data_IF_896257375302
#
_entry.id   IF_896257375302
#
_cell.length_a   1.000
_cell.length_b   1.000
_cell.length_c   1.000
_cell.angle_alpha   90.00
_cell.angle_beta   90.00
_cell.angle_gamma   90.00
#
_symmetry.space_group_name_H-M   'P 1'
#
loop_
_entity.id
_entity.type
_entity.pdbx_description
1 polymer ?
#
# COMPACT_ATOMS: atom_id res chain seq x y z
N UNK A 1 -19.58 5.68 -43.52
CA UNK A 1 -17.90 4.99 -42.90
C UNK A 1 -18.52 3.78 -42.61
N UNK A 2 -17.23 3.04 -43.60
CA UNK A 2 -17.61 1.61 -42.52
C UNK A 2 -17.84 1.00 -41.34
N UNK A 3 -18.89 0.63 -41.16
CA UNK A 3 -18.91 -0.11 -39.54
C UNK A 3 -17.94 -0.35 -39.04
N UNK A 4 -17.13 0.08 -37.53
CA UNK A 4 -15.95 -0.77 -37.35
C UNK A 4 -16.29 -2.60 -36.63
N UNK A 5 -15.87 -3.20 -37.18
CA UNK A 5 -16.28 -4.48 -36.79
C UNK A 5 -15.89 -4.83 -35.37
N UNK A 6 -16.80 -5.89 -33.98
CA UNK A 6 -16.49 -6.15 -33.19
C UNK A 6 -14.88 -6.88 -32.89
N UNK A 7 -14.70 -7.31 -34.15
CA UNK A 7 -12.89 -7.97 -34.44
C UNK A 7 -11.98 -6.82 -34.17
N UNK A 8 -12.38 -5.40 -34.70
CA UNK A 8 -11.15 -4.34 -34.60
C UNK A 8 -11.42 -3.22 -33.36
N UNK A 9 -12.62 -3.57 -32.89
CA UNK A 9 -12.94 -3.20 -31.33
C UNK A 9 -11.62 -3.66 -30.14
N UNK A 10 -12.27 -5.55 -30.55
CA UNK A 10 -11.71 -6.28 -29.47
C UNK A 10 -10.12 -6.13 -30.03
N UNK A 11 -9.46 -5.93 -30.88
CA UNK A 11 -8.14 -5.98 -31.16
C UNK A 11 -7.67 -4.70 -30.60
N UNK A 12 -8.06 -3.27 -31.06
CA UNK A 12 -7.98 -2.19 -29.96
C UNK A 12 -7.76 -1.98 -28.67
N UNK A 13 -9.04 -2.87 -27.83
CA UNK A 13 -9.20 -2.99 -26.54
C UNK A 13 -7.52 -3.80 -26.45
N UNK A 14 -6.98 -5.09 -26.98
CA UNK A 14 -5.79 -5.18 -26.77
C UNK A 14 -4.62 -4.86 -26.84
N UNK A 15 -4.78 -3.72 -27.44
CA UNK A 15 -3.55 -3.23 -27.79
C UNK A 15 -3.46 -2.23 -26.89
N UNK A 16 -4.59 -1.39 -26.68
CA UNK A 16 -4.48 -0.01 -25.81
C UNK A 16 -4.14 -0.81 -24.20
N UNK A 17 -4.47 -1.69 -23.61
CA UNK A 17 -4.32 -2.63 -22.60
C UNK A 17 -2.51 -3.30 -22.62
N UNK A 18 -2.17 -3.41 -23.90
CA UNK A 18 -0.73 -3.76 -23.73
C UNK A 18 0.00 -2.42 -23.85
N UNK A 19 -0.28 -1.34 -24.59
CA UNK A 19 0.41 -0.36 -24.42
C UNK A 19 0.34 0.42 -22.59
N UNK A 20 -0.69 -0.02 -21.96
CA UNK A 20 -0.74 0.86 -21.25
C UNK A 20 -0.89 -0.03 -19.94
N UNK A 21 -0.32 -1.28 -20.10
CA UNK A 21 -0.31 -2.06 -18.81
C UNK A 21 -1.47 -2.50 -18.00
N UNK A 22 -2.54 -3.33 -18.93
CA UNK A 22 -3.39 -2.91 -17.83
C UNK A 22 -4.65 -3.91 -18.39
N UNK A 23 -5.25 -4.39 -17.51
CA UNK A 23 -6.67 -5.40 -17.96
C UNK A 23 -7.32 -5.33 -18.79
N UNK A 24 -7.22 -6.07 -19.73
CA UNK A 24 -8.57 -5.35 -21.54
C UNK A 24 -9.83 -5.31 -21.09
N UNK A 25 -10.19 -6.19 -19.64
CA UNK A 25 -11.65 -5.89 -18.82
C UNK A 25 -11.78 -4.34 -18.49
N UNK A 26 -10.42 -3.28 -18.27
CA UNK A 26 -11.25 -2.69 -17.84
C UNK A 26 -11.10 -1.54 -19.44
N UNK A 27 -10.27 -1.44 -20.34
CA UNK A 27 -9.96 -0.89 -21.31
C UNK A 27 -11.90 -1.21 -22.60
N UNK A 28 -12.29 -2.36 -22.26
CA UNK A 28 -13.15 -2.70 -22.45
C UNK A 28 -14.51 -1.70 -21.58
N UNK A 29 -14.51 -1.83 -20.72
CA UNK A 29 -15.42 -0.82 -19.41
C UNK A 29 -15.48 0.38 -19.86
N UNK A 30 -14.07 0.93 -20.02
CA UNK A 30 -13.81 2.61 -20.24
C UNK A 30 -14.52 2.69 -21.36
N UNK A 31 -14.50 1.63 -22.13
CA UNK A 31 -14.98 2.07 -23.91
C UNK A 31 -16.41 1.59 -23.86
N UNK A 32 -16.82 1.17 -23.20
CA UNK A 32 -18.19 0.60 -23.29
C UNK A 32 -18.91 2.13 -22.53
N UNK A 33 -18.74 2.67 -21.34
CA UNK A 33 -19.43 3.79 -20.63
C UNK A 33 -18.94 5.29 -21.93
N UNK A 34 -18.17 5.30 -22.07
CA UNK A 34 -17.57 6.42 -23.26
C UNK A 34 -18.76 6.39 -24.53
N UNK A 35 -18.98 4.89 -24.80
CA UNK A 35 -20.21 5.04 -25.82
C UNK A 35 -21.27 5.08 -25.54
N UNK A 36 -21.95 4.69 -23.87
CA UNK A 36 -22.62 5.20 -23.10
C UNK A 36 -23.30 6.48 -23.20
N UNK A 37 -21.73 7.41 -22.74
CA UNK A 37 -21.80 8.91 -22.91
C UNK A 37 -22.17 8.89 -24.34
N UNK A 38 -21.69 8.74 -25.42
CA UNK A 38 -22.47 9.94 -26.33
C UNK A 38 -23.90 9.27 -27.33
N UNK A 39 -24.48 8.01 -26.61
CA UNK A 39 -25.82 7.96 -26.94
C UNK A 39 -26.62 9.10 -25.99
N UNK A 40 -26.28 8.97 -24.67
CA UNK A 40 -27.21 9.79 -24.23
C UNK A 40 -26.99 11.18 -24.57
N UNK A 41 -25.73 11.74 -24.92
CA UNK A 41 -25.61 13.07 -24.97
C UNK A 41 -25.88 13.40 -26.45
N UNK A 42 -25.95 12.85 -27.75
CA UNK A 42 -26.74 12.38 -29.13
C UNK A 42 -28.22 12.43 -28.77
N UNK A 43 -28.54 11.33 -28.43
CA UNK A 43 -30.44 11.06 -28.13
C UNK A 43 -31.32 12.34 -27.03
N UNK A 44 -30.03 12.80 -26.13
CA UNK A 44 -31.06 13.33 -25.43
C UNK A 44 -31.12 12.40 -24.32
N UNK A 45 -30.69 11.11 -24.30
CA UNK A 45 -31.70 9.81 -23.30
C UNK A 45 -31.23 9.99 -21.96
N UNK A 46 -32.28 10.03 -21.55
CA UNK A 46 -32.20 9.72 -19.53
C UNK A 46 -32.53 8.36 -19.23
N UNK A 47 -31.89 8.12 -18.34
CA UNK A 47 -31.86 6.82 -18.20
C UNK A 47 -30.76 5.72 -17.46
N UNK A 48 -30.71 4.66 -17.54
CA UNK A 48 -29.62 3.90 -17.12
C UNK A 48 -29.72 2.77 -18.58
N UNK A 49 -28.54 3.47 -19.66
CA UNK A 49 -27.68 2.52 -20.41
C UNK A 49 -27.04 2.15 -20.28
N UNK A 50 -26.74 0.64 -20.82
CA UNK A 50 -25.65 -0.50 -20.84
C UNK A 50 -25.57 -0.43 -22.23
N UNK A 51 -24.11 -1.43 -22.99
CA UNK A 51 -23.80 -1.56 -24.25
C UNK A 51 -22.65 -2.68 -24.27
N UNK A 52 -23.73 -3.65 -25.52
CA UNK A 52 -22.93 -5.07 -25.20
C UNK A 52 -21.91 -4.98 -26.84
N UNK A 53 -20.86 -5.46 -26.49
CA UNK A 53 -20.03 -5.93 -27.88
C UNK A 53 -20.73 -7.41 -28.52
N UNK A 54 -21.31 -7.77 -29.27
CA UNK A 54 -22.29 -9.18 -29.71
C UNK A 54 -21.43 -9.23 -31.28
N UNK A 55 -21.69 -10.75 -31.40
CA UNK A 55 -20.98 -11.02 -33.07
C UNK A 55 -21.45 -9.90 -34.29
N UNK A 56 -22.74 -9.47 -34.23
CA UNK A 56 -23.38 -8.63 -35.00
C UNK A 56 -23.18 -7.04 -34.85
N UNK A 57 -22.61 -7.05 -34.13
CA UNK A 57 -21.81 -5.19 -33.66
C UNK A 57 -22.07 -4.81 -32.26
N UNK A 58 -22.47 -3.76 -31.82
CA UNK A 58 -22.25 -2.96 -30.92
C UNK A 58 -24.13 -2.42 -30.67
N UNK A 59 -24.82 -2.97 -29.42
CA UNK A 59 -25.89 -3.45 -28.85
C UNK A 59 -25.71 -2.56 -27.26
N UNK A 60 -26.79 -1.51 -27.87
CA UNK A 60 -26.71 -0.26 -26.34
C UNK A 60 -28.15 -0.61 -26.44
N UNK A 61 -28.71 -0.87 -24.95
CA UNK A 61 -29.74 -1.44 -24.07
C UNK A 61 -30.34 -0.12 -23.01
N UNK A 62 -31.13 0.47 -23.32
CA UNK A 62 -31.76 1.22 -21.66
C UNK A 62 -32.51 -0.25 -21.10
N UNK A 63 -32.16 0.23 -19.43
CA UNK A 63 -32.35 -0.64 -18.43
C UNK A 63 -33.29 -0.14 -17.53
N UNK A 64 -34.66 -0.82 -17.67
CA UNK A 64 -35.45 -0.15 -17.04
C UNK A 64 -36.06 -1.39 -15.36
N UNK A 65 -36.54 -1.05 -14.37
CA UNK A 65 -36.98 -1.89 -14.14
C UNK A 65 -38.20 -2.70 -14.63
N UNK A 66 -38.39 -3.98 -14.16
CA UNK A 66 -39.54 -4.64 -15.05
C UNK A 66 -41.04 -3.87 -15.26
N UNK A 67 -41.56 -3.87 -13.38
CA UNK A 67 -41.99 -3.41 -13.18
C UNK A 67 -43.17 -1.59 -14.01
N UNK A 68 -42.35 -1.12 -13.41
CA UNK A 68 -42.03 0.39 -14.49
C UNK A 68 -42.30 0.28 -15.73
N UNK A 69 -41.47 -0.89 -16.65
CA UNK A 69 -42.11 -1.04 -18.11
C UNK A 69 -42.90 -1.30 -18.13
N UNK A 70 -43.33 -2.31 -17.71
CA UNK A 70 -45.15 -2.98 -17.70
C UNK A 70 -46.13 -1.83 -17.43
N UNK A 71 -45.74 -1.25 -16.26
CA UNK A 71 -46.75 0.06 -15.98
C UNK A 71 -46.93 0.81 -17.20
N UNK A 72 -45.37 1.08 -17.74
CA UNK A 72 -45.79 2.22 -18.49
C UNK A 72 -46.43 1.39 -19.81
N UNK A 73 -46.03 0.45 -20.37
CA UNK A 73 -47.12 -0.42 -21.85
C UNK A 73 -48.05 -0.48 -21.74
N UNK A 74 -48.70 -0.46 -20.13
CA UNK A 74 -49.90 -0.78 -19.92
C UNK A 74 -51.25 0.59 -20.15
N UNK A 75 -50.33 1.70 -19.76
CA UNK A 75 -50.50 2.70 -19.70
C UNK A 75 -51.04 3.38 -21.31
N UNK A 76 -50.24 2.92 -22.02
CA UNK A 76 -50.02 3.28 -23.30
C UNK A 76 -51.32 1.91 -24.44
N UNK A 77 -51.44 1.30 -23.44
CA UNK A 77 -52.36 -0.01 -23.98
C UNK A 77 -52.25 -0.99 -24.58
N UNK A 78 -51.10 -1.55 -24.45
CA UNK A 78 -49.54 -1.98 -25.13
C UNK A 78 -49.95 -3.88 -23.78
N UNK A 79 -49.92 -4.53 -24.21
CA UNK A 79 -49.62 -6.11 -23.43
C UNK A 79 -48.52 -6.54 -24.03
N UNK A 80 -47.41 -6.32 -22.78
CA UNK A 80 -45.80 -6.54 -23.19
C UNK A 80 -45.86 -8.36 -22.94
N UNK A 81 -45.25 -8.76 -24.21
CA UNK A 81 -44.57 -10.26 -24.00
C UNK A 81 -42.87 -9.95 -23.61
N UNK A 82 -42.97 -10.16 -22.37
CA UNK A 82 -41.38 -10.55 -21.47
C UNK A 82 -40.05 -11.32 -22.01
N UNK A 83 -40.93 -12.25 -22.79
CA UNK A 83 -40.00 -13.13 -23.30
C UNK A 83 -39.55 -12.78 -24.39
N UNK A 84 -39.57 -11.84 -25.07
CA UNK A 84 -38.96 -11.42 -25.93
C UNK A 84 -37.77 -10.35 -25.66
N UNK A 85 -37.80 -9.68 -24.69
CA UNK A 85 -36.87 -8.88 -23.31
C UNK A 85 -35.38 -9.74 -22.85
N UNK A 86 -34.18 -9.50 -23.28
CA UNK A 86 -33.93 -9.76 -22.62
C UNK A 86 -33.92 -9.32 -20.66
N UNK A 87 -33.89 -10.61 -19.78
CA UNK A 87 -33.97 -9.89 -18.76
C UNK A 87 -32.68 -9.92 -17.39
N UNK A 88 -32.09 -9.27 -16.83
CA UNK A 88 -31.27 -9.25 -15.87
C UNK A 88 -31.44 -8.95 -14.12
N UNK A 89 -31.38 -10.00 -13.45
CA UNK A 89 -31.75 -10.17 -12.40
C UNK A 89 -30.68 -8.94 -11.47
N UNK A 90 -31.10 -8.63 -10.59
CA UNK A 90 -30.83 -7.36 -9.53
C UNK A 90 -30.77 -7.36 -7.96
N UNK A 91 -29.94 -7.04 -7.36
CA UNK A 91 -29.87 -7.13 -5.76
C UNK A 91 -30.74 -5.52 -5.61
N UNK A 92 -31.40 -4.73 -4.48
CA UNK A 92 -31.36 -3.41 -4.22
C UNK A 92 -30.52 -3.29 -3.02
N UNK A 93 -29.81 -2.52 -3.16
CA UNK A 93 -28.78 -2.10 -2.35
C UNK A 93 -29.27 -1.29 -1.09
N UNK A 94 -29.84 0.01 -1.32
CA UNK A 94 -30.66 0.65 -0.53
C UNK A 94 -31.44 1.67 -1.40
N UNK A 95 -32.31 2.43 -0.86
CA UNK A 95 -33.12 3.82 -1.33
C UNK A 95 -32.58 4.71 -0.60
N UNK A 96 -31.98 5.90 -1.88
CA UNK A 96 -31.87 7.08 -1.78
C UNK A 96 -33.09 8.50 -2.07
N UNK A 97 -32.77 9.30 -1.57
CA UNK A 97 -33.29 10.63 -2.04
C UNK A 97 -33.30 10.95 -3.36
N UNK A 98 -32.23 10.08 -4.26
CA UNK A 98 -32.19 10.68 -5.78
C UNK A 98 -33.06 9.34 -6.43
N UNK A 99 -33.16 8.05 -5.80
CA UNK A 99 -33.76 6.94 -6.54
C UNK A 99 -33.22 5.59 -6.03
N UNK A 100 -33.70 4.25 -6.29
CA UNK A 100 -33.81 3.09 -5.90
C UNK A 100 -32.55 3.15 -6.58
N UNK A 101 -31.16 2.21 -5.88
CA UNK A 101 -29.63 1.79 -6.28
C UNK A 101 -30.06 0.23 -6.12
N UNK A 102 -29.83 -0.11 -7.68
CA UNK A 102 -29.63 -1.99 -8.13
C UNK A 102 -28.38 -2.07 -7.97
N UNK A 103 -27.46 -3.46 -7.94
CA UNK A 103 -26.26 -4.08 -8.13
C UNK A 103 -27.14 -5.35 -9.11
N UNK A 104 -26.19 -5.30 -9.60
CA UNK A 104 -26.27 -6.52 -10.75
C UNK A 104 -24.81 -6.90 -11.13
N UNK A 105 -24.73 -7.83 -12.09
CA UNK A 105 -23.55 -8.89 -12.73
C UNK A 105 -23.38 -7.49 -13.75
N UNK A 106 -23.27 -6.53 -14.25
CA UNK A 106 -23.61 -5.66 -15.23
C UNK A 106 -23.04 -4.63 -14.92
N UNK A 107 -23.28 -4.09 -13.60
CA UNK A 107 -22.86 -3.36 -12.73
C UNK A 107 -23.80 -2.35 -11.53
N UNK A 108 -24.25 -1.37 -10.87
CA UNK A 108 -24.75 -0.29 -10.41
C UNK A 108 -25.69 0.45 -11.16
N UNK A 109 -26.85 0.81 -11.03
CA UNK A 109 -28.07 1.69 -11.31
C UNK A 109 -28.68 2.04 -10.68
N UNK A 110 -28.81 2.99 -10.87
CA UNK A 110 -29.86 4.26 -10.37
C UNK A 110 -31.13 4.53 -10.84
N UNK A 111 -32.30 4.15 -10.37
CA UNK A 111 -33.60 4.37 -10.72
C UNK A 111 -34.27 5.14 -10.33
N UNK A 112 -34.31 6.50 -11.07
CA UNK A 112 -35.13 7.15 -10.26
C UNK A 112 -36.82 7.41 -10.45
N UNK A 113 -37.02 6.13 -11.26
CA UNK A 113 -38.90 6.00 -11.66
C UNK A 113 -38.84 4.56 -10.75
N UNK A 114 -39.43 4.39 -9.80
CA UNK A 114 -40.34 2.84 -9.44
C UNK A 114 -41.36 3.11 -8.72
N UNK A 115 -42.05 1.79 -8.58
CA UNK A 115 -43.81 1.98 -8.09
C UNK A 115 -43.66 2.70 -6.74
N UNK A 116 -44.44 3.89 -6.94
CA UNK A 116 -44.74 5.03 -5.28
C UNK A 116 -45.57 3.49 -4.76
N UNK A 117 -46.15 2.71 -4.66
CA UNK A 117 -47.01 1.94 -3.45
C UNK A 117 -46.18 0.60 -3.42
N UNK A 118 -45.17 0.22 -3.74
CA UNK A 118 -43.58 -1.07 -3.57
C UNK A 118 -42.54 0.14 -2.48
N UNK A 119 -42.83 -1.06 -1.49
CA UNK A 119 -41.54 -0.44 -0.55
C UNK A 119 -40.61 -1.43 -0.88
N UNK A 120 -39.09 -0.95 -0.93
CA UNK A 120 -37.89 -1.72 -1.50
C UNK A 120 -37.21 -2.17 -0.37
N UNK A 121 -36.53 -3.08 0.01
CA UNK A 121 -35.64 -3.65 1.19
C UNK A 121 -34.04 -3.60 0.61
N UNK A 122 -33.07 -3.22 0.97
CA UNK A 122 -31.90 -4.23 0.74
C UNK A 122 -31.97 -5.37 0.70
N UNK A 123 -31.04 -5.77 0.04
CA UNK A 123 -31.19 -7.54 -0.25
C UNK A 123 -32.03 -7.74 -1.10
N UNK A 124 -33.50 -7.25 -1.25
CA UNK A 124 -34.23 -7.84 -2.72
C UNK A 124 -34.14 -7.48 -3.43
N UNK A 125 -34.63 -8.42 -4.22
CA UNK A 125 -34.32 -9.29 -5.49
C UNK A 125 -34.87 -8.86 -6.53
N UNK A 126 -34.55 -8.13 -7.49
CA UNK A 126 -35.47 -7.28 -8.84
C UNK A 126 -35.13 -7.97 -10.37
N UNK A 127 -36.00 -7.95 -11.30
CA UNK A 127 -35.93 -7.94 -12.77
C UNK A 127 -35.54 -6.77 -12.82
N UNK A 128 -34.29 -6.96 -13.71
CA UNK A 128 -34.75 -5.38 -14.71
C UNK A 128 -34.85 -6.21 -16.11
N UNK A 129 -35.20 -5.27 -17.10
CA UNK A 129 -35.65 -5.51 -18.62
C UNK A 129 -34.28 -5.35 -19.49
N UNK A 130 -33.74 -5.10 -20.38
CA UNK A 130 -32.68 -4.83 -21.19
C UNK A 130 -33.82 -4.36 -22.16
N UNK A 131 -34.10 -3.45 -23.00
CA UNK A 131 -34.84 -2.78 -24.23
C UNK A 131 -33.96 -2.28 -25.05
N UNK A 132 -33.83 -2.99 -26.44
CA UNK A 132 -32.88 -2.55 -27.64
C UNK A 132 -33.13 -1.45 -27.84
N UNK A 133 -31.82 -0.68 -27.95
CA UNK A 133 -32.09 0.97 -29.02
C UNK A 133 -31.60 0.49 -29.95
N UNK A 134 -32.35 0.90 -31.12
CA UNK A 134 -31.72 1.29 -32.29
C UNK A 134 -31.14 2.56 -32.68
N UNK A 135 -29.64 2.77 -33.18
CA UNK A 135 -29.29 4.16 -33.26
C UNK A 135 -28.56 3.80 -33.90
N UNK A 136 -28.71 5.31 -34.89
CA UNK A 136 -27.96 5.51 -36.49
C UNK A 136 -27.14 6.58 -36.20
N UNK A 137 -25.59 6.10 -36.96
CA UNK A 137 -24.70 6.71 -36.60
C UNK A 137 -24.61 8.59 -36.73
N UNK A 138 -25.67 8.75 -37.71
CA UNK A 138 -25.79 10.45 -37.66
C UNK A 138 -26.18 11.12 -36.47
N UNK A 139 -26.92 10.33 -35.48
CA UNK A 139 -27.44 11.00 -34.44
C UNK A 139 -26.35 11.00 -32.97
N UNK A 140 -24.81 10.62 -33.66
CA UNK A 140 -23.90 10.71 -32.27
C UNK A 140 -23.09 11.77 -33.26
N UNK A 141 -23.55 13.17 -32.68
CA UNK A 141 -22.90 14.59 -33.48
C UNK A 141 -21.21 14.81 -32.72
N UNK A 142 -20.52 16.00 -33.42
CA UNK A 142 -19.42 16.05 -32.89
C UNK A 142 -19.24 16.40 -30.92
N UNK A 143 -20.32 16.69 -30.62
CA UNK A 143 -20.41 17.11 -29.30
C UNK A 143 -20.29 15.72 -28.43
N UNK A 144 -21.12 14.92 -28.48
CA UNK A 144 -21.21 13.43 -28.15
C UNK A 144 -19.79 13.08 -28.62
N UNK A 145 -19.66 12.59 -29.69
CA UNK A 145 -18.14 12.06 -30.05
C UNK A 145 -17.09 12.95 -28.72
N UNK A 146 -17.10 14.01 -28.79
CA UNK A 146 -15.64 14.58 -27.89
C UNK A 146 -16.46 14.42 -26.48
N UNK A 147 -17.53 14.29 -25.97
CA UNK A 147 -17.86 13.66 -24.40
C UNK A 147 -17.75 12.49 -24.43
N UNK A 148 -17.40 11.51 -25.49
CA UNK A 148 -17.62 9.94 -25.19
C UNK A 148 -15.74 9.68 -24.97
N UNK A 149 -14.94 10.70 -25.83
CA UNK A 149 -13.58 11.06 -25.69
C UNK A 149 -12.93 10.84 -24.37
N UNK A 150 -13.56 11.90 -23.94
CA UNK A 150 -13.56 12.70 -22.80
C UNK A 150 -13.74 11.71 -21.34
N UNK A 151 -14.87 11.23 -21.56
CA UNK A 151 -15.10 10.00 -20.66
C UNK A 151 -14.17 8.32 -20.54
N UNK A 152 -14.13 8.10 -22.01
CA UNK A 152 -13.18 6.98 -22.18
C UNK A 152 -11.67 7.51 -21.57
N UNK A 153 -11.32 8.72 -21.86
CA UNK A 153 -9.86 8.68 -21.41
C UNK A 153 -9.51 9.01 -19.62
N UNK A 154 -10.56 9.67 -18.99
CA UNK A 154 -10.47 9.51 -17.72
C UNK A 154 -10.98 8.48 -17.05
N UNK A 155 -11.93 7.19 -17.23
CA UNK A 155 -12.16 6.25 -16.84
C UNK A 155 -11.18 5.18 -16.92
N UNK A 156 -10.12 5.64 -18.44
CA UNK A 156 -9.14 4.62 -18.52
C UNK A 156 -8.25 4.89 -17.41
N UNK A 157 -8.29 6.12 -17.15
CA UNK A 157 -7.00 6.63 -16.29
C UNK A 157 -7.17 6.40 -14.73
N UNK A 158 -8.32 6.43 -14.69
CA UNK A 158 -9.39 5.92 -12.88
C UNK A 158 -8.82 4.61 -12.76
N UNK A 159 -9.12 3.60 -13.66
CA UNK A 159 -8.93 2.48 -13.69
C UNK A 159 -7.56 1.95 -13.99
N UNK A 160 -6.62 2.65 -14.53
CA UNK A 160 -4.78 2.69 -14.46
C UNK A 160 -4.89 2.45 -12.97
N UNK A 161 -5.33 3.81 -12.41
CA UNK A 161 -4.79 4.18 -10.89
C UNK A 161 -5.33 3.26 -10.20
N UNK A 162 -6.71 2.94 -9.93
CA UNK A 162 -7.29 1.89 -9.03
C UNK A 162 -6.49 0.05 -9.33
N UNK A 163 -5.90 -0.27 -10.66
CA UNK A 163 -5.37 -1.20 -10.55
C UNK A 163 -3.94 -1.31 -10.11
N UNK A 164 -3.11 -0.26 -10.20
CA UNK A 164 -1.75 0.54 -9.57
C UNK A 164 -2.07 -0.03 -7.81
N UNK A 165 -2.69 0.71 -7.25
CA UNK A 165 -3.37 0.72 -6.01
C UNK A 165 -3.35 -0.47 -5.60
N UNK A 166 -4.00 -1.15 -6.45
CA UNK A 166 -4.17 -2.93 -5.96
C UNK A 166 -3.03 -3.59 -5.92
N UNK A 167 -1.91 -3.56 -6.84
CA UNK A 167 -0.76 -4.05 -6.92
C UNK A 167 0.05 -3.80 -5.92
N UNK A 168 0.36 -1.59 -5.81
CA UNK A 168 1.36 -1.46 -4.46
C UNK A 168 0.83 -1.91 -3.55
N UNK A 169 -0.49 -1.78 -3.12
CA UNK A 169 -1.08 -2.77 -1.92
C UNK A 169 -0.94 -3.91 -1.36
N UNK A 170 -0.02 -4.92 -2.25
CA UNK A 170 0.30 -6.00 -1.73
C UNK A 170 2.07 -5.76 -1.90
N UNK A 171 1.97 -4.78 -1.96
CA UNK A 171 3.71 -4.75 -1.85
C UNK A 171 4.11 -3.59 -0.67
N UNK A 172 2.84 -3.35 0.18
CA UNK A 172 3.04 -2.36 1.55
C UNK A 172 3.93 -3.38 2.33
N UNK A 173 5.18 -2.67 2.56
CA UNK A 173 5.49 -2.99 3.91
C UNK A 173 7.12 -3.93 3.10
N UNK A 174 7.04 -3.84 1.85
CA UNK A 174 8.08 -4.44 0.92
C UNK A 174 9.11 -2.93 0.91
N UNK A 175 10.51 -3.58 -0.07
CA UNK A 175 11.25 -2.45 -0.24
C UNK A 175 10.72 -2.60 -1.93
N UNK A 176 10.93 -1.04 -2.47
CA UNK A 176 10.53 -0.15 -3.52
C UNK A 176 11.87 0.54 -4.19
N UNK A 177 11.89 0.37 -5.91
CA UNK A 177 13.17 1.23 -6.09
C UNK A 177 12.15 1.93 -7.45
N UNK A 178 12.60 3.37 -6.79
CA UNK A 178 12.12 4.59 -7.95
C UNK A 178 13.63 5.43 -8.09
N UNK A 179 12.66 6.68 -9.11
CA UNK A 179 13.29 7.62 -9.23
C UNK A 179 12.99 9.15 -8.52
N UNK A 180 13.89 9.93 -7.72
CA UNK A 180 13.37 11.13 -7.37
C UNK A 180 12.62 12.10 -8.14
N UNK A 181 11.62 12.20 -8.65
CA UNK A 181 10.99 13.54 -9.73
C UNK A 181 11.54 14.54 -9.32
N UNK A 182 10.94 15.27 -8.10
CA UNK A 182 11.14 16.30 -7.98
C UNK A 182 11.27 16.52 -6.10
N UNK A 183 12.04 17.31 -5.71
CA UNK A 183 12.20 18.09 -4.28
C UNK A 183 11.33 19.03 -4.08
N UNK A 184 10.25 19.03 -2.96
CA UNK A 184 9.37 20.01 -3.13
C UNK A 184 9.51 20.96 -1.78
N UNK A 185 9.28 21.96 -1.59
CA UNK A 185 9.41 23.64 -0.81
C UNK A 185 9.44 22.56 0.35
N UNK A 186 8.08 21.66 1.14
CA UNK A 186 8.04 21.20 2.47
C UNK A 186 9.22 20.21 2.61
N UNK A 187 10.27 19.85 1.62
CA UNK A 187 11.34 18.86 1.98
C UNK A 187 10.58 17.61 1.75
N UNK A 188 9.77 17.36 1.10
CA UNK A 188 9.55 15.98 0.84
C UNK A 188 9.79 15.73 -0.50
N UNK A 189 9.88 14.23 -0.80
CA UNK A 189 10.18 13.91 -2.09
C UNK A 189 9.53 13.33 -3.05
N UNK A 190 9.60 13.44 -3.90
CA UNK A 190 8.55 12.76 -5.03
C UNK A 190 8.99 11.72 -5.86
N UNK A 191 9.32 10.53 -5.59
CA UNK A 191 9.89 9.62 -5.91
C UNK A 191 8.85 8.94 -7.64
N UNK A 192 9.28 8.49 -8.14
CA UNK A 192 8.64 7.70 -9.30
C UNK A 192 8.61 6.42 -9.53
N UNK A 193 7.73 5.31 -9.09
CA UNK A 193 7.75 4.22 -8.81
C UNK A 193 7.35 3.42 -10.33
N UNK A 194 7.32 4.40 -11.93
CA UNK A 194 7.08 3.66 -12.77
C UNK A 194 5.38 3.79 -13.09
N UNK A 195 5.14 3.39 -13.09
CA UNK A 195 2.95 3.35 -12.78
C UNK A 195 2.53 4.81 -11.82
N UNK A 196 3.23 4.85 -10.61
CA UNK A 196 2.24 6.17 -9.84
C UNK A 196 3.58 6.47 -9.04
N UNK A 197 3.47 7.42 -8.88
CA UNK A 197 4.40 8.33 -7.65
C UNK A 197 4.45 8.57 -6.56
N UNK A 198 5.13 8.03 -5.90
CA UNK A 198 4.97 7.74 -4.11
C UNK A 198 5.89 9.16 -3.60
N UNK A 199 5.52 9.49 -2.24
CA UNK A 199 6.04 10.48 -0.93
C UNK A 199 6.74 10.11 -0.55
N UNK A 200 7.95 10.17 -0.25
CA UNK A 200 8.98 10.38 0.61
C UNK A 200 9.20 11.34 1.75
N UNK A 201 8.07 12.01 3.09
CA UNK A 201 7.76 13.04 3.64
C UNK A 201 9.49 13.28 4.38
N UNK A 202 9.45 13.95 4.48
CA UNK A 202 11.01 15.15 5.08
C UNK A 202 10.98 14.12 6.56
N UNK A 203 10.31 13.83 7.40
CA UNK A 203 9.97 12.88 8.84
C UNK A 203 10.74 11.65 8.34
N UNK A 204 10.31 10.93 7.35
CA UNK A 204 10.87 9.61 7.01
C UNK A 204 11.91 9.34 6.08
N UNK A 205 12.47 10.99 6.12
CA UNK A 205 14.17 10.89 5.30
C UNK A 205 14.99 10.88 6.19
N UNK A 206 16.44 9.84 6.18
CA UNK A 206 17.17 9.66 6.32
C UNK A 206 18.19 11.93 6.79
N UNK A 207 18.30 11.91 8.16
CA UNK A 207 18.85 13.31 8.44
C UNK A 207 19.61 13.27 7.40
N UNK A 208 20.64 12.77 7.15
CA UNK A 208 22.06 12.72 6.66
C UNK A 208 21.85 12.96 5.05
N UNK A 209 20.80 12.31 4.76
CA UNK A 209 20.77 12.24 3.44
C UNK A 209 20.30 13.39 2.54
N UNK A 210 20.80 13.75 1.38
CA UNK A 210 20.48 14.56 0.44
C UNK A 210 19.31 13.72 -1.34
N UNK A 211 18.76 14.75 -1.74
CA UNK A 211 18.22 13.91 -2.41
C UNK A 211 17.92 14.79 -3.80
N UNK A 212 18.55 14.64 -5.11
CA UNK A 212 18.50 15.31 -6.14
C UNK A 212 17.52 14.66 -7.55
N UNK A 213 17.05 15.30 -8.17
CA UNK A 213 16.77 14.94 -8.85
C UNK A 213 17.46 14.01 -10.10
N UNK A 214 16.39 13.11 -10.45
CA UNK A 214 16.93 11.42 -11.42
C UNK A 214 17.57 10.90 -10.64
N UNK A 215 17.75 10.80 -9.08
CA UNK A 215 18.77 9.95 -7.94
C UNK A 215 17.31 8.70 -8.23
N UNK A 216 18.18 7.77 -8.37
CA UNK A 216 17.58 6.33 -7.68
C UNK A 216 17.29 6.29 -6.53
N UNK A 217 16.54 5.84 -5.38
CA UNK A 217 16.82 5.46 -4.51
C UNK A 217 15.43 4.07 -3.95
N UNK A 218 16.50 3.28 -3.01
CA UNK A 218 15.46 2.10 -2.41
C UNK A 218 14.52 3.02 -1.06
N UNK A 219 13.39 2.48 -0.92
CA UNK A 219 12.99 2.56 0.34
C UNK A 219 11.39 1.69 0.39
N UNK A 220 11.55 1.96 1.74
CA UNK A 220 9.97 0.72 2.41
C UNK A 220 8.61 1.35 1.97
N UNK A 221 8.13 0.71 0.80
CA UNK A 221 6.67 1.19 0.85
C UNK A 221 6.04 1.01 2.44
N UNK A 222 5.51 2.26 3.38
CA UNK A 222 5.38 2.23 4.31
C UNK A 222 4.27 2.46 4.29
N UNK A 223 3.25 2.77 3.23
CA UNK A 223 1.36 3.18 3.29
C UNK A 223 1.19 3.07 2.29
N UNK A 224 0.18 2.14 1.87
CA UNK A 224 -0.58 2.75 0.45
C UNK A 224 -2.00 2.58 0.92
N UNK A 225 -2.42 4.07 1.01
CA UNK A 225 -4.13 4.92 1.05
C UNK A 225 -4.78 5.74 -0.11
N UNK A 226 -5.70 5.50 -0.14
CA UNK A 226 -6.56 6.11 -0.71
C UNK A 226 -7.05 7.38 0.17
N UNK A 227 -6.21 8.70 -0.64
CA UNK A 227 -6.57 10.41 -0.03
C UNK A 227 -7.67 11.06 -1.17
N UNK A 228 -8.45 11.30 -0.61
CA UNK A 228 -9.54 11.92 -1.66
C UNK A 228 -10.12 11.10 -3.18
N UNK A 229 -9.63 9.95 -2.67
CA UNK A 229 -10.26 8.76 -3.70
C UNK A 229 -9.00 8.36 -4.59
N UNK A 230 -8.06 8.99 -4.56
CA UNK A 230 -6.49 8.75 -5.51
C UNK A 230 -6.25 7.83 -4.15
N UNK A 231 -4.77 6.97 -5.12
CA UNK A 231 -4.09 6.48 -4.23
C UNK A 231 -2.88 7.24 -4.02
N UNK A 232 -2.22 6.92 -2.44
CA UNK A 232 -1.63 7.44 -2.06
C UNK A 232 -0.55 7.01 -1.56
N UNK A 233 0.79 6.73 -2.44
CA UNK A 233 1.95 6.04 -1.31
C UNK A 233 2.95 6.50 -0.96
N UNK A 234 2.93 6.32 0.88
CA UNK A 234 4.27 6.76 1.51
C UNK A 234 5.44 5.88 1.46
N UNK A 235 6.70 6.76 1.29
CA UNK A 235 7.77 5.88 1.43
C UNK A 235 8.45 6.39 2.84
N UNK A 236 9.27 5.39 3.41
CA UNK A 236 10.18 5.19 4.11
C UNK A 236 11.76 4.80 4.18
N UNK A 237 12.38 5.90 4.88
CA UNK A 237 13.94 5.02 4.80
C UNK A 237 14.27 5.28 6.33
N UNK A 238 13.81 5.82 7.26
CA UNK A 238 13.70 5.66 8.74
C UNK A 238 13.21 4.54 9.33
N UNK A 239 11.70 3.95 9.23
CA UNK A 239 10.95 3.12 9.55
C UNK A 239 11.85 1.70 9.93
N UNK A 240 12.12 0.79 10.86
CA UNK A 240 12.93 -0.34 11.34
C UNK A 240 12.27 -1.33 10.27
N UNK A 241 11.51 -1.37 10.14
CA UNK A 241 10.89 -2.52 8.95
C UNK A 241 11.94 -2.55 7.29
N UNK A 242 12.20 -1.00 7.13
CA UNK A 242 13.26 -1.08 6.15
C UNK A 242 14.69 -1.99 6.24
N UNK A 243 15.10 -1.57 7.64
CA UNK A 243 16.15 -2.31 7.68
C UNK A 243 16.19 -3.82 7.86
N UNK A 244 14.61 -4.12 8.51
CA UNK A 244 14.58 -5.29 8.51
C UNK A 244 14.38 -6.07 7.02
N UNK A 245 13.91 -5.80 5.97
CA UNK A 245 13.68 -6.03 4.41
C UNK A 245 15.06 -6.01 4.28
N UNK A 246 15.90 -5.25 3.99
CA UNK A 246 17.35 -5.34 3.82
C UNK A 246 17.71 -6.40 4.15
N UNK A 247 18.07 -6.67 5.69
CA UNK A 247 18.52 -8.02 6.45
C UNK A 247 18.26 -9.19 5.66
N UNK A 248 16.68 -9.41 5.47
CA UNK A 248 16.29 -10.26 4.56
C UNK A 248 16.80 -10.45 3.17
N UNK A 249 16.82 -9.15 2.65
CA UNK A 249 17.11 -9.86 1.17
C UNK A 249 18.79 -9.79 0.99
N UNK A 250 19.24 -9.68 2.12
CA UNK A 250 21.07 -9.83 1.68
C UNK A 250 21.40 -11.17 2.86
N UNK A 251 20.50 -11.53 3.42
CA UNK A 251 21.45 -12.38 4.57
C UNK A 251 20.55 -13.73 4.53
N UNK A 252 20.21 -14.81 3.47
CA UNK A 252 19.95 -15.92 3.05
C UNK A 252 19.30 -16.66 4.19
N UNK A 253 20.03 -16.56 5.40
CA UNK A 253 19.79 -17.54 7.02
C UNK A 253 18.78 -16.64 7.32
N UNK A 254 18.52 -15.38 7.18
CA UNK A 254 17.45 -14.73 8.02
C UNK A 254 15.84 -14.67 6.86
N UNK A 255 16.12 -14.95 5.77
CA UNK A 255 15.11 -15.30 4.64
C UNK A 255 14.43 -16.44 4.91
N UNK A 256 15.10 -17.27 5.20
CA UNK A 256 14.74 -18.95 5.31
C UNK A 256 14.23 -19.54 6.62
N UNK A 257 14.76 -18.17 7.44
CA UNK A 257 14.01 -18.31 8.79
C UNK A 257 14.87 -18.97 9.78
N UNK A 258 15.91 -19.59 9.07
CA UNK A 258 17.17 -20.20 10.39
C UNK A 258 17.75 -19.20 11.22
N UNK A 259 17.93 -18.07 11.54
CA UNK A 259 18.47 -16.40 11.97
C UNK A 259 16.56 -15.87 12.14
N UNK A 260 16.12 -15.43 13.33
CA UNK A 260 14.60 -14.68 13.24
C UNK A 260 15.41 -13.19 14.00
N UNK A 261 14.86 -12.41 13.17
CA UNK A 261 15.31 -10.73 14.04
C UNK A 261 14.09 -10.49 14.50
N UNK A 262 13.97 -10.64 16.11
CA UNK A 262 13.03 -10.30 16.86
C UNK A 262 12.91 -8.57 17.03
N UNK A 263 14.31 -8.14 17.43
CA UNK A 263 13.69 -6.17 17.44
C UNK A 263 14.31 -5.43 16.67
N UNK A 264 14.07 -4.65 16.41
CA UNK A 264 15.36 -3.49 15.55
C UNK A 264 14.75 -2.26 16.30
N UNK A 265 15.92 -1.27 16.78
CA UNK A 265 15.76 -0.09 17.31
C UNK A 265 16.66 0.67 16.82
N UNK A 266 16.71 2.00 16.23
CA UNK A 266 17.03 2.96 15.13
C UNK A 266 17.05 4.38 15.60
N UNK A 267 18.81 4.57 15.29
CA UNK A 267 18.35 6.59 15.16
C UNK A 267 19.35 6.56 14.01
N UNK A 268 18.16 6.56 12.73
CA UNK A 268 18.53 6.80 11.15
C UNK A 268 19.57 7.89 11.39
N UNK A 269 20.57 6.76 10.71
CA UNK A 269 21.40 7.51 9.73
C UNK A 269 22.54 7.98 10.51
N UNK A 270 22.80 7.23 12.41
CA UNK A 270 23.67 7.34 13.21
C UNK A 270 23.78 5.74 13.19
N UNK A 271 23.38 4.66 14.31
CA UNK A 271 23.23 3.53 14.92
C UNK A 271 22.05 2.88 14.81
N UNK A 272 22.07 1.26 14.58
CA UNK A 272 20.91 0.80 14.86
C UNK A 272 21.23 -0.43 15.66
N UNK A 273 20.46 -1.24 16.24
CA UNK A 273 20.48 -2.66 17.13
C UNK A 273 19.69 -3.44 16.76
N UNK A 274 20.39 -4.24 16.24
CA UNK A 274 19.19 -5.61 15.63
C UNK A 274 19.65 -7.02 16.80
N UNK A 275 18.21 -7.12 17.07
CA UNK A 275 17.97 -8.87 17.66
C UNK A 275 18.27 -9.81 17.38
N UNK A 276 18.80 -10.48 17.55
CA UNK A 276 18.68 -11.90 16.48
C UNK A 276 18.51 -13.07 17.58
N UNK A 277 18.07 -14.20 16.60
CA UNK A 277 18.10 -15.54 17.45
C UNK A 277 17.99 -16.59 16.36
N UNK A 278 18.62 -17.63 16.74
CA UNK A 278 18.54 -18.91 16.34
C UNK A 278 17.60 -20.12 16.83
N UNK A 279 17.12 -20.70 15.67
CA UNK A 279 15.85 -21.45 16.03
C UNK A 279 16.94 -22.60 16.37
N UNK A 280 18.16 -23.24 15.98
CA UNK A 280 18.69 -23.85 15.63
C UNK A 280 19.88 -23.79 16.70
N UNK A 281 20.62 -24.29 17.94
CA UNK A 281 21.17 -23.87 18.83
C UNK A 281 22.42 -23.95 18.23
N UNK A 282 23.08 -25.17 16.92
CA UNK A 282 24.37 -25.07 16.54
C UNK A 282 24.60 -23.61 15.84
N UNK A 283 23.99 -22.82 15.36
CA UNK A 283 24.04 -22.09 14.58
C UNK A 283 24.29 -20.72 15.48
N UNK A 284 24.88 -19.99 15.69
CA UNK A 284 25.49 -18.49 16.27
C UNK A 284 24.94 -17.40 15.08
N UNK A 285 24.08 -17.08 15.63
CA UNK A 285 22.76 -15.98 14.71
C UNK A 285 23.60 -14.29 14.39
N UNK A 286 24.48 -14.25 15.65
CA UNK A 286 25.66 -12.97 15.21
C UNK A 286 26.74 -12.96 14.27
N UNK A 287 27.32 -14.18 14.57
CA UNK A 287 28.40 -14.64 13.24
C UNK A 287 27.67 -14.72 12.06
N UNK A 288 26.52 -15.15 12.14
CA UNK A 288 26.03 -15.36 10.93
C UNK A 288 25.74 -14.20 10.10
N UNK A 289 24.86 -13.40 11.25
CA UNK A 289 24.47 -11.79 10.11
C UNK A 289 25.63 -11.28 9.96
N UNK A 290 26.86 -10.90 10.51
CA UNK A 290 27.75 -10.19 10.34
C UNK A 290 28.70 -10.87 9.24
N UNK A 291 28.84 -12.14 9.44
CA UNK A 291 29.56 -12.43 8.23
C UNK A 291 31.08 -11.99 8.69
N UNK A 292 32.14 -12.61 7.92
CA UNK A 292 33.47 -12.72 8.27
C UNK A 292 33.79 -10.81 8.05
N UNK A 293 34.03 -10.66 9.28
CA UNK A 293 34.49 -9.24 9.74
C UNK A 293 33.27 -7.83 9.76
N UNK A 294 32.23 -8.58 9.41
CA UNK A 294 31.03 -7.71 8.96
C UNK A 294 30.76 -7.09 7.82
N UNK A 295 31.16 -8.43 6.72
CA UNK A 295 31.17 -8.53 5.01
C UNK A 295 29.34 -7.98 5.20
N UNK A 296 28.46 -9.06 5.14
CA UNK A 296 27.40 -8.90 5.09
C UNK A 296 26.84 -7.49 5.99
N UNK A 297 26.77 -7.06 6.69
CA UNK A 297 26.08 -5.81 7.15
C UNK A 297 26.81 -4.63 6.44
N UNK A 298 27.69 -4.58 5.92
CA UNK A 298 28.21 -3.59 5.26
C UNK A 298 27.56 -2.84 4.19
N UNK A 299 27.35 -3.44 3.02
CA UNK A 299 26.48 -2.98 2.17
C UNK A 299 25.15 -2.29 2.36
N UNK A 300 24.68 -3.11 3.56
CA UNK A 300 23.39 -2.55 4.32
C UNK A 300 23.64 -0.95 5.18
N UNK A 301 24.50 -1.29 5.40
CA UNK A 301 25.22 0.30 6.19
C UNK A 301 25.24 1.60 5.20
N UNK A 302 25.73 0.69 4.63
CA UNK A 302 26.52 1.80 3.03
C UNK A 302 24.50 2.60 2.24
N UNK A 303 23.92 1.91 2.61
CA UNK A 303 22.34 2.08 2.08
C UNK A 303 21.79 3.24 2.89
N UNK A 304 22.24 2.80 4.43
CA UNK A 304 21.54 3.49 5.28
C UNK A 304 22.93 4.84 5.72
N UNK A 305 23.57 5.02 4.65
CA UNK A 305 24.71 6.90 4.89
C UNK A 305 24.81 6.07 5.82
N UNK A 306 26.07 5.07 6.08
CA UNK A 306 26.61 4.83 7.18
C UNK A 306 25.94 4.70 8.81
N UNK A 307 25.07 4.59 8.74
CA UNK A 307 24.23 4.19 9.94
C UNK A 307 25.36 2.79 10.18
N UNK A 308 25.62 2.35 11.44
CA UNK A 308 26.14 1.66 12.05
C UNK A 308 24.87 0.86 12.55
N UNK A 309 25.43 -0.79 12.55
CA UNK A 309 24.34 -1.67 12.84
C UNK A 309 25.10 -3.06 13.79
N UNK A 310 24.64 -2.90 14.92
CA UNK A 310 25.12 -3.55 16.33
C UNK A 310 23.97 -5.06 16.29
N UNK A 311 24.64 -5.77 15.68
CA UNK A 311 23.67 -7.48 16.25
C UNK A 311 23.76 -7.83 17.68
N UNK A 312 22.63 -7.60 18.28
CA UNK A 312 22.39 -8.19 19.41
C UNK A 312 22.21 -9.39 19.86
N UNK A 313 22.36 -10.60 20.06
CA UNK A 313 22.27 -11.94 20.10
C UNK A 313 21.12 -12.02 21.60
N UNK A 314 19.61 -12.14 21.76
CA UNK A 314 18.92 -11.97 22.27
C UNK A 314 19.33 -13.46 23.26
N UNK A 315 18.43 -12.99 24.41
CA UNK A 315 18.58 -13.84 25.24
C UNK A 315 17.35 -13.63 26.16
N UNK A 316 16.64 -15.06 26.66
CA UNK A 316 15.57 -14.45 28.31
C UNK A 316 15.78 -13.94 29.33
N UNK A 317 17.04 -14.56 29.70
CA UNK A 317 17.69 -13.31 31.21
C UNK A 317 17.75 -11.97 30.73
N UNK A 318 16.87 -11.20 31.85
CA UNK A 318 17.17 -9.94 31.03
C UNK A 318 18.63 -9.34 31.13
N UNK A 319 19.40 -9.39 32.28
CA UNK A 319 20.49 -9.50 32.49
C UNK A 319 21.86 -9.31 31.82
N UNK A 320 21.45 -10.84 30.98
CA UNK A 320 22.47 -10.86 30.09
C UNK A 320 21.64 -10.69 29.12
N UNK A 321 20.29 -10.16 28.32
CA UNK A 321 20.23 -9.32 27.15
C UNK A 321 20.66 -7.79 27.15
N UNK A 322 20.10 -7.13 28.71
CA UNK A 322 21.12 -5.95 28.36
C UNK A 322 22.76 -5.74 28.19
N UNK A 323 23.26 -6.87 28.76
CA UNK A 323 24.76 -7.46 28.73
C UNK A 323 24.91 -7.46 27.16
N UNK A 324 24.33 -8.27 26.52
CA UNK A 324 24.22 -8.26 24.61
C UNK A 324 24.24 -7.09 24.46
N UNK A 325 22.89 -6.34 24.84
CA UNK A 325 22.56 -4.95 23.98
C UNK A 325 23.77 -3.67 24.00
N UNK A 326 24.68 -4.03 24.91
CA UNK A 326 25.57 -3.15 25.11
C UNK A 326 26.93 -2.80 24.14
N UNK A 327 26.98 -3.75 23.15
CA UNK A 327 27.79 -3.71 22.24
C UNK A 327 27.49 -2.31 21.37
N UNK A 328 29.02 -1.60 20.77
CA UNK A 328 30.31 -2.11 21.32
C UNK A 328 30.69 -2.26 21.91
N UNK A 329 30.41 -1.93 23.30
CA UNK A 329 30.96 -2.10 24.64
C UNK A 329 30.75 -3.35 24.80
N UNK A 330 31.95 -3.93 25.69
CA UNK A 330 31.99 -4.82 26.97
C UNK A 330 31.61 -4.80 28.45
N UNK A 331 30.07 -4.83 28.75
CA UNK A 331 29.95 -5.09 30.03
C UNK A 331 30.33 -6.37 30.62
N UNK A 332 30.96 -5.93 31.51
CA UNK A 332 31.25 -6.89 32.73
C UNK A 332 30.21 -7.50 33.74
N UNK A 333 29.49 -6.46 34.27
CA UNK A 333 28.71 -6.86 35.10
C UNK A 333 27.59 -6.03 34.87
N UNK A 334 26.05 -6.52 35.05
CA UNK A 334 24.52 -5.72 34.70
C UNK A 334 23.93 -6.50 36.39
N UNK A 335 23.63 -4.73 37.23
CA UNK A 335 22.31 -5.40 38.40
C UNK A 335 21.50 -4.60 37.86
N UNK A 336 20.64 -5.44 38.46
CA UNK A 336 19.31 -5.36 37.64
C UNK A 336 18.41 -4.19 39.10
N UNK A 337 17.96 -3.30 38.50
CA UNK A 337 16.50 -2.91 39.52
C UNK A 337 15.43 -3.03 39.23
N UNK A 338 14.67 -4.24 39.03
CA UNK A 338 12.87 -4.67 38.07
C UNK A 338 12.35 -3.67 38.57
N UNK A 339 12.16 -3.29 40.04
CA UNK A 339 10.85 -2.77 40.35
C UNK A 339 11.36 -0.96 40.40
N UNK A 340 12.26 -0.53 40.12
CA UNK A 340 12.42 1.27 39.10
C UNK A 340 12.99 0.78 38.05
N UNK A 341 12.58 -0.41 37.28
CA UNK A 341 13.12 -0.65 35.86
C UNK A 341 14.31 0.18 34.86
N UNK A 342 15.07 -0.06 36.38
CA UNK A 342 16.69 0.53 36.01
C UNK A 342 17.74 -0.88 36.17
N UNK A 343 18.99 -0.60 35.40
CA UNK A 343 20.07 -1.87 34.96
C UNK A 343 21.20 -0.56 35.15
N UNK A 344 21.81 -0.72 36.52
CA UNK A 344 23.47 -0.43 36.48
C UNK A 344 24.34 -1.91 35.18
N UNK A 345 24.99 -0.92 34.62
CA UNK A 345 25.75 -1.44 33.81
C UNK A 345 27.37 -1.52 34.24
N UNK A 346 28.00 -2.37 34.14
CA UNK A 346 29.87 -1.77 34.72
C UNK A 346 30.28 -2.59 33.57
N UNK A 347 31.50 -1.60 33.18
CA UNK A 347 32.20 -1.41 31.79
C UNK A 347 33.68 -1.11 32.35
N UNK A 348 34.83 -1.68 31.29
CA UNK A 348 35.81 -1.42 31.48
C UNK A 348 36.48 0.19 31.45
N UNK A 349 37.00 0.89 32.21
CA UNK A 349 37.20 2.11 32.20
C UNK A 349 37.65 3.32 30.92
N UNK A 350 38.55 2.47 30.06
CA UNK A 350 38.49 3.04 28.44
C UNK A 350 37.22 2.50 27.77
N UNK A 351 36.19 1.66 28.09
CA UNK A 351 34.80 1.79 27.62
C UNK A 351 33.81 2.53 27.76
N UNK A 352 34.43 3.02 28.71
CA UNK A 352 33.13 4.29 29.05
C UNK A 352 32.35 4.99 28.45
N UNK A 353 32.98 5.25 27.58
CA UNK A 353 32.68 6.44 25.84
C UNK A 353 31.79 6.02 25.36
N UNK A 354 31.91 4.65 24.78
CA UNK A 354 31.73 3.76 23.91
C UNK A 354 30.51 3.09 24.63
N UNK A 355 30.61 2.92 25.49
CA UNK A 355 29.38 2.58 26.27
C UNK A 355 28.32 3.28 26.13
N UNK A 356 28.13 4.77 26.61
CA UNK A 356 27.39 5.32 26.50
C UNK A 356 26.81 6.09 24.75
N UNK A 357 27.97 6.24 23.72
CA UNK A 357 27.81 6.50 22.98
C UNK A 357 27.76 8.08 23.00
N UNK A 358 27.99 8.92 21.40
CA UNK A 358 28.20 9.88 21.21
C UNK A 358 26.38 10.33 21.04
N UNK A 359 26.19 11.88 22.53
CA UNK A 359 25.28 12.25 22.58
C UNK A 359 24.07 11.25 23.66
N UNK A 360 24.49 9.83 24.24
CA UNK A 360 24.31 8.72 24.32
C UNK A 360 23.22 7.73 23.87
N UNK A 361 23.41 8.10 22.50
CA UNK A 361 22.89 7.21 21.38
C UNK A 361 23.25 5.42 21.44
N UNK A 362 24.15 5.17 22.50
CA UNK A 362 23.93 4.02 22.63
C UNK A 362 23.01 3.49 23.45
N UNK A 363 23.10 4.07 24.81
CA UNK A 363 22.42 3.55 26.12
C UNK A 363 20.93 4.32 25.79
N UNK A 364 20.43 4.71 24.84
CA UNK A 364 19.04 5.30 24.53
C UNK A 364 18.90 4.34 23.62
N UNK A 365 19.33 3.87 22.84
CA UNK A 365 19.04 2.46 22.20
C UNK A 365 18.87 1.04 23.08
N UNK A 366 20.02 0.99 24.00
CA UNK A 366 20.00 0.08 24.67
C UNK A 366 18.31 0.08 25.69
N UNK A 367 17.82 1.39 25.98
CA UNK A 367 16.67 1.38 26.67
C UNK A 367 15.23 1.13 25.96
N UNK A 368 15.67 1.62 24.83
CA UNK A 368 14.37 1.43 23.83
C UNK A 368 14.25 -0.15 23.45
N UNK A 369 15.19 -0.70 23.49
CA UNK A 369 15.38 -2.36 23.30
C UNK A 369 14.96 -2.92 24.04
N UNK A 370 15.53 -2.78 25.78
CA UNK A 370 15.06 -3.53 26.97
C UNK A 370 14.09 -2.95 27.77
N UNK A 371 13.97 -1.46 27.66
CA UNK A 371 12.62 -0.97 28.62
C UNK A 371 13.39 -0.76 29.81
N UNK A 372 14.63 -0.89 30.19
CA UNK A 372 14.96 -0.39 31.66
C UNK A 372 15.97 0.84 31.28
N UNK A 373 16.10 2.00 32.70
CA UNK A 373 17.31 2.76 32.40
C UNK A 373 18.34 2.13 32.41
N UNK A 374 19.35 2.41 31.66
CA UNK A 374 20.71 2.27 31.99
C UNK A 374 21.92 3.20 32.67
N UNK A 375 22.21 2.96 33.60
CA UNK A 375 23.32 3.65 34.28
C UNK A 375 25.00 2.87 34.12
N UNK A 376 25.86 3.37 33.42
CA UNK A 376 27.07 2.77 32.98
C UNK A 376 27.52 3.51 33.67
N UNK A 377 29.02 2.72 34.65
CA UNK A 377 29.92 3.07 35.33
C UNK A 377 30.88 2.30 34.56
N UNK A 378 32.11 2.83 34.81
CA UNK A 378 33.65 2.40 35.03
C UNK A 378 34.18 1.39 36.05
N UNK A 379 34.71 0.29 35.85
CA UNK A 379 34.72 -0.62 36.41
C UNK A 379 35.44 -0.19 37.77
N UNK A 380 36.63 0.91 37.62
CA UNK A 380 37.45 1.87 38.73
C UNK A 380 36.48 2.16 39.93
N UNK A 381 35.39 2.84 38.75
CA UNK A 381 34.26 3.82 39.99
C UNK A 381 33.43 2.53 40.60
N UNK A 382 32.77 1.79 39.93
CA UNK A 382 31.95 1.00 40.44
C UNK A 382 32.55 0.52 41.98
N UNK A 383 33.63 -0.58 41.51
CA UNK A 383 34.32 -1.18 43.12
C UNK A 383 34.54 0.38 44.01
N UNK A 384 34.78 1.55 44.47
CA UNK A 384 34.73 2.27 45.08
C UNK A 384 33.22 2.72 45.74
N UNK A 385 32.09 2.93 45.04
CA UNK A 385 30.77 2.50 45.47
C UNK A 385 30.46 1.27 46.19
N UNK A 386 31.02 0.20 45.49
CA UNK A 386 30.67 -1.20 46.38
C UNK A 386 31.60 -1.20 47.73
N UNK A 387 32.82 -0.61 47.83
CA UNK A 387 33.33 -0.63 49.16
C UNK A 387 32.88 0.35 50.17
N UNK A 388 32.30 1.46 49.98
CA UNK A 388 31.63 2.56 50.51
C UNK A 388 30.57 1.56 50.93
N UNK A 389 29.58 0.85 50.40
CA UNK A 389 28.29 -0.04 51.05
C UNK A 389 28.78 -0.96 52.07
N UNK A 390 29.79 -1.55 51.42
CA UNK A 390 30.34 -2.65 52.53
C UNK A 390 31.05 -1.95 54.07
N UNK A 391 31.29 -0.69 54.14
CA UNK A 391 32.07 -0.06 55.05
C UNK A 391 30.70 0.34 56.15
N UNK A 392 29.44 0.82 55.47
CA UNK A 392 28.41 1.42 55.82
C UNK A 392 27.06 0.49 56.80
N UNK A 393 27.58 -1.07 56.52
CA UNK A 393 26.87 -2.02 56.95
C UNK A 393 27.27 -3.07 58.17
#
# INVERSE_FOLDING_TARGET
>A
MAAISVEQIKKLIKQIAQERDVKEALVEKALKDAIVTAIKKGKGIEGNLIVEFTEEGIKPYLVELKEVFEEKKRKEGQIVNFDRFQKLEGTVLHRTRSGLKVKTEKGTFLFKEYPADRTYEGGERVVLVLIPLEIEPEEVDYYAAKAAKETFLKELADAIKEQSYREFKELEGDIVYGVVRKVLPSGDVVVDLGKIDAVLPKREQIPTETYSVNDRIKALLWKVEKRRGKPHLVLSRTHPLFLRRLLEKEISEIEEGKVEVKRIVREPGDRAKVVVLSKDGRVDPVGVVLGLRGERVQPISKELSGEKIDIVRFSEKEDEFIKNAMVPARALKVVLKPQEKRAEVVVPDDQLSLAIGKRGTNVKLVHRLTGYHIDVFAESDYKKIEQLKTDEG
#
